data_IF_035007898692
#
_entry.id   IF_035007898692
#
_cell.length_a   1.000
_cell.length_b   1.000
_cell.length_c   1.000
_cell.angle_alpha   90.00
_cell.angle_beta   90.00
_cell.angle_gamma   90.00
#
_symmetry.space_group_name_H-M   'P 1'
#
loop_
_entity.id
_entity.type
_entity.pdbx_description
1 polymer ?
#
# COMPACT_ATOMS: atom_id res chain seq x y z
N UNK A 1 20.18 5.34 11.21
CA UNK A 1 18.97 5.13 12.55
C UNK A 1 18.16 3.76 11.50
N UNK A 2 17.98 2.69 12.38
CA UNK A 2 17.48 1.87 11.98
C UNK A 2 15.84 1.56 12.58
N UNK A 3 14.91 1.95 11.19
CA UNK A 3 13.83 1.76 12.14
C UNK A 3 13.60 0.25 12.05
N UNK A 4 12.51 -0.32 12.77
CA UNK A 4 11.90 -1.60 12.81
C UNK A 4 10.74 -1.27 13.00
N UNK A 5 9.97 -2.24 11.72
CA UNK A 5 8.14 -2.24 11.38
C UNK A 5 8.37 -3.73 11.07
N UNK A 6 7.03 -4.63 12.18
CA UNK A 6 6.68 -5.51 11.73
C UNK A 6 5.18 -5.81 11.73
N UNK A 7 4.37 -6.95 10.84
CA UNK A 7 4.34 -7.87 10.30
C UNK A 7 3.18 -8.66 8.91
N UNK A 8 3.29 -8.99 8.27
CA UNK A 8 1.93 -9.47 7.60
C UNK A 8 1.66 -9.68 5.95
N UNK A 9 2.71 -9.37 5.14
CA UNK A 9 3.54 -9.93 3.65
C UNK A 9 4.53 -8.86 3.97
N UNK A 10 5.42 -9.79 3.10
CA UNK A 10 6.77 -9.51 2.95
C UNK A 10 6.86 -8.17 2.70
N UNK A 11 7.81 -7.32 3.80
CA UNK A 11 7.99 -5.62 3.60
C UNK A 11 8.97 -5.84 2.56
N UNK A 12 8.82 -5.22 1.80
CA UNK A 12 9.55 -4.81 0.22
C UNK A 12 10.36 -3.97 1.22
N UNK A 13 11.13 -4.19 2.15
CA UNK A 13 12.04 -3.29 2.73
C UNK A 13 13.68 -3.25 1.59
N UNK A 14 13.18 -1.91 1.42
CA UNK A 14 14.23 -1.29 0.45
C UNK A 14 15.47 -0.41 1.08
N UNK A 15 16.55 -0.94 0.95
CA UNK A 15 17.60 -0.49 1.72
C UNK A 15 18.25 0.92 1.17
N UNK A 16 17.50 1.55 -0.09
CA UNK A 16 17.83 2.26 -0.18
C UNK A 16 16.57 3.06 -1.44
N UNK A 17 16.73 4.00 -1.87
CA UNK A 17 15.82 5.17 -2.68
C UNK A 17 16.07 4.89 -4.19
N UNK A 18 17.20 4.11 -4.44
CA UNK A 18 17.50 3.75 -6.06
C UNK A 18 17.17 2.51 -5.78
N UNK A 19 17.37 1.55 -4.88
CA UNK A 19 16.10 0.24 -5.13
C UNK A 19 14.49 0.29 -4.73
N UNK A 20 14.35 1.33 -4.13
CA UNK A 20 12.90 1.63 -4.04
C UNK A 20 12.43 1.95 -5.79
N UNK A 21 13.57 2.36 -6.68
CA UNK A 21 13.08 3.11 -7.34
C UNK A 21 13.09 1.90 -8.75
N UNK A 22 13.87 1.22 -8.90
CA UNK A 22 13.93 0.14 -9.52
C UNK A 22 13.17 -0.77 -9.45
N UNK A 23 12.58 -1.23 -8.34
CA UNK A 23 11.92 -2.26 -8.12
C UNK A 23 10.27 -1.73 -8.43
N UNK A 24 9.80 -0.08 -8.21
CA UNK A 24 8.73 0.55 -8.76
C UNK A 24 8.65 0.32 -10.21
N UNK A 25 9.67 0.38 -11.09
CA UNK A 25 9.97 0.05 -12.39
C UNK A 25 9.44 -0.84 -13.01
N UNK A 26 9.14 -2.21 -12.42
CA UNK A 26 8.90 -3.19 -12.56
C UNK A 26 8.81 -4.00 -13.59
N UNK A 27 9.91 -4.16 -14.41
CA UNK A 27 10.44 -4.48 -16.11
C UNK A 27 9.78 -3.37 -17.04
N UNK A 28 9.28 -2.39 -16.67
CA UNK A 28 9.05 -1.41 -17.23
C UNK A 28 10.34 -0.44 -18.34
N UNK A 29 10.58 -0.01 -19.28
CA UNK A 29 11.61 0.56 -19.89
C UNK A 29 11.86 2.01 -18.80
N UNK A 30 12.76 2.47 -18.65
CA UNK A 30 12.88 3.87 -18.34
C UNK A 30 12.22 4.90 -18.64
N UNK A 31 11.91 4.78 -20.17
CA UNK A 31 10.97 5.82 -20.97
C UNK A 31 9.59 5.83 -19.90
N UNK A 32 8.84 4.27 -20.54
CA UNK A 32 7.32 4.39 -20.03
C UNK A 32 7.41 4.47 -18.32
N UNK A 33 8.86 4.42 -17.90
CA UNK A 33 8.28 4.81 -16.37
C UNK A 33 8.42 6.19 -16.00
N UNK A 34 9.19 6.82 -16.74
CA UNK A 34 9.33 8.12 -16.79
C UNK A 34 8.07 9.23 -16.69
N UNK A 35 7.80 8.44 -17.54
CA UNK A 35 5.57 8.88 -18.11
C UNK A 35 4.78 8.55 -17.35
N UNK A 36 4.96 7.39 -16.62
CA UNK A 36 3.83 7.33 -15.31
C UNK A 36 4.09 7.84 -14.20
N UNK A 37 5.33 8.64 -13.99
CA UNK A 37 5.83 9.47 -13.20
C UNK A 37 5.97 11.07 -13.50
N UNK A 38 5.24 11.36 -14.87
CA UNK A 38 5.55 12.50 -15.02
C UNK A 38 6.92 13.46 -14.89
N UNK A 39 8.06 12.69 -15.27
CA UNK A 39 9.51 13.35 -15.16
C UNK A 39 10.23 12.61 -16.48
N UNK A 40 11.29 13.50 -16.60
CA UNK A 40 11.95 13.42 -17.95
C UNK A 40 12.84 11.90 -17.64
N UNK A 41 13.07 10.73 -18.66
CA UNK A 41 13.47 9.55 -18.64
C UNK A 41 15.23 9.76 -18.14
N UNK A 42 15.63 10.98 -18.32
CA UNK A 42 17.11 11.28 -17.64
C UNK A 42 16.90 11.37 -16.55
N UNK A 43 15.47 11.34 -15.69
CA UNK A 43 15.68 11.89 -14.23
C UNK A 43 15.43 10.31 -13.40
N UNK A 44 14.50 9.38 -13.52
CA UNK A 44 14.85 7.84 -13.63
C UNK A 44 16.17 8.12 -13.45
N UNK A 45 17.04 7.55 -14.51
CA UNK A 45 18.43 7.34 -15.20
C UNK A 45 19.17 7.87 -14.04
N UNK A 46 18.60 9.46 -13.68
CA UNK A 46 19.67 9.63 -12.53
C UNK A 46 19.50 8.87 -11.11
N UNK A 47 18.04 9.14 -10.88
CA UNK A 47 17.10 8.62 -9.53
C UNK A 47 18.00 6.96 -9.30
N UNK A 48 17.90 6.44 -10.69
CA UNK A 48 18.17 4.88 -10.39
C UNK A 48 19.85 4.88 -9.59
N UNK A 49 20.45 5.51 -10.30
CA UNK A 49 21.92 5.90 -9.94
C UNK A 49 22.92 6.54 -8.72
N UNK A 50 21.44 7.00 -7.80
CA UNK A 50 21.89 7.92 -6.86
C UNK A 50 22.47 9.15 -7.03
N UNK A 51 22.74 9.59 -8.39
CA UNK A 51 23.16 10.56 -9.05
C UNK A 51 22.37 11.95 -9.16
N UNK A 52 21.20 12.09 -8.46
CA UNK A 52 19.89 13.19 -7.96
C UNK A 52 18.91 12.37 -7.61
N UNK A 53 18.78 13.27 -6.17
CA UNK A 53 17.36 12.91 -5.24
C UNK A 53 16.61 13.18 -5.72
N UNK A 54 15.20 12.45 -5.75
CA UNK A 54 14.11 12.31 -6.28
C UNK A 54 12.87 13.12 -5.31
N UNK A 55 11.90 14.01 -6.07
CA UNK A 55 10.95 14.65 -5.15
C UNK A 55 10.50 13.64 -3.96
N UNK A 56 9.73 14.02 -3.20
CA UNK A 56 8.71 13.28 -2.42
C UNK A 56 7.90 12.76 -3.06
N UNK A 57 7.26 13.62 -3.77
CA UNK A 57 5.81 13.14 -4.28
C UNK A 57 5.82 11.72 -5.50
N UNK A 58 7.85 11.50 -6.43
CA UNK A 58 8.04 10.49 -6.45
C UNK A 58 8.28 9.72 -6.15
N UNK A 59 8.80 9.46 -4.39
CA UNK A 59 9.06 8.69 -3.82
C UNK A 59 7.51 8.09 -3.30
N UNK A 60 6.95 8.71 -2.94
CA UNK A 60 5.92 8.28 -2.57
C UNK A 60 4.51 7.55 -3.73
N UNK A 61 4.67 7.83 -5.03
CA UNK A 61 4.62 7.44 -6.20
C UNK A 61 5.05 5.83 -6.30
N UNK A 62 6.35 5.72 -6.29
CA UNK A 62 7.16 4.98 -6.33
C UNK A 62 6.57 3.48 -5.24
N UNK A 63 6.95 3.99 -3.85
CA UNK A 63 6.54 3.22 -2.51
C UNK A 63 4.73 2.91 -3.29
N UNK A 64 3.58 3.49 -4.02
CA UNK A 64 2.25 3.16 -3.87
C UNK A 64 2.37 1.92 -4.97
N UNK A 65 3.21 2.11 -5.75
CA UNK A 65 3.30 1.24 -7.44
C UNK A 65 3.72 -0.39 -6.99
N UNK A 66 5.04 0.00 -5.88
CA UNK A 66 5.96 -1.70 -5.20
C UNK A 66 4.55 -1.91 -4.45
N UNK A 67 3.93 -1.24 -3.60
CA UNK A 67 2.79 -1.15 -2.79
C UNK A 67 1.78 -2.33 -3.64
N UNK A 68 1.10 -1.90 -4.45
CA UNK A 68 0.03 -2.31 -5.95
C UNK A 68 0.44 -3.40 -6.98
N UNK A 69 1.79 -3.35 -6.83
CA UNK A 69 2.40 -4.34 -7.82
C UNK A 69 2.38 -5.96 -7.57
N UNK A 70 2.20 -6.03 -6.21
CA UNK A 70 2.24 -7.42 -5.62
C UNK A 70 0.41 -7.46 -5.87
N UNK A 71 -0.13 -8.07 -6.55
CA UNK A 71 -1.66 -7.81 -6.79
C UNK A 71 -2.27 -8.05 -5.58
N UNK A 72 -2.88 -6.88 -5.08
CA UNK A 72 -4.18 -5.91 -3.80
C UNK A 72 -4.87 -7.83 -4.01
N UNK A 73 -4.43 -9.18 -3.65
CA UNK A 73 -5.60 -9.86 -2.98
C UNK A 73 -5.99 -9.05 -1.62
N UNK A 74 -7.20 -8.60 -1.21
CA UNK A 74 -7.52 -8.14 -0.71
C UNK A 74 -7.08 -8.76 0.85
N UNK A 75 -6.27 -8.43 1.88
CA UNK A 75 -5.69 -9.34 2.60
C UNK A 75 -6.81 -9.78 3.57
N UNK A 76 -6.57 -11.38 3.70
CA UNK A 76 -7.35 -12.32 4.56
C UNK A 76 -7.69 -11.74 5.66
N UNK A 77 -9.36 -12.69 6.15
CA UNK A 77 -9.51 -11.72 7.39
C UNK A 77 -8.55 -11.81 8.66
N UNK A 78 -7.94 -12.85 8.47
CA UNK A 78 -6.70 -13.47 9.67
C UNK A 78 -5.38 -12.61 9.42
N UNK A 79 -5.26 -12.18 8.02
CA UNK A 79 -4.29 -10.75 8.15
C UNK A 79 -4.43 -9.69 8.54
N UNK A 80 -5.70 -9.51 8.16
CA UNK A 80 -6.35 -8.10 8.82
C UNK A 80 -6.47 -7.90 10.46
N UNK A 81 -7.19 -9.00 10.88
CA UNK A 81 -7.00 -9.31 12.45
C UNK A 81 -5.82 -9.30 13.61
N UNK A 82 -4.61 -9.83 12.36
CA UNK A 82 -3.59 -10.28 12.98
C UNK A 82 -3.04 -8.43 13.24
N UNK A 83 -3.30 -7.64 11.59
CA UNK A 83 -2.90 -6.01 12.08
C UNK A 83 -3.30 -5.33 12.89
N UNK A 84 -4.70 -5.67 13.17
CA UNK A 84 -5.27 -4.73 14.59
C UNK A 84 -4.48 -5.36 15.83
N UNK A 85 -4.27 -6.92 16.01
CA UNK A 85 -3.96 -7.27 17.14
C UNK A 85 -2.44 -6.09 17.32
N UNK A 86 -1.69 -6.08 16.80
CA UNK A 86 -0.09 -5.75 16.55
C UNK A 86 -0.08 -3.97 16.29
N UNK A 87 -0.92 -3.66 15.78
CA UNK A 87 -0.57 -2.36 15.65
C UNK A 87 -1.64 -1.61 16.33
N UNK A 88 -2.65 -1.79 16.63
CA UNK A 88 -3.56 -1.61 17.83
C UNK A 88 -3.51 -2.23 18.64
N UNK A 89 -2.63 -2.68 19.59
CA UNK A 89 -2.51 -3.26 20.42
C UNK A 89 -2.54 -2.75 21.78
N UNK A 90 -2.23 -1.32 22.23
CA UNK A 90 -1.70 -0.43 22.99
C UNK A 90 -3.14 -0.01 23.92
N UNK A 91 -3.48 -0.16 24.44
CA UNK A 91 -4.47 0.06 25.45
C UNK A 91 -5.05 1.42 25.05
N UNK A 92 -4.18 2.27 25.22
CA UNK A 92 -4.83 3.62 24.88
C UNK A 92 -5.29 4.21 22.94
N UNK A 93 -5.47 3.04 22.31
CA UNK A 93 -6.25 3.10 21.42
C UNK A 93 -7.48 2.11 21.17
N UNK A 94 -7.54 2.10 22.01
CA UNK A 94 -9.11 1.37 22.77
C UNK A 94 -10.00 1.98 21.81
N UNK A 95 -10.47 3.04 21.62
CA UNK A 95 -11.08 4.12 21.16
C UNK A 95 -11.33 4.15 19.81
N UNK A 96 -9.47 3.87 19.02
CA UNK A 96 -9.81 3.73 17.54
C UNK A 96 -10.12 1.97 17.52
N UNK A 97 -9.89 1.42 17.82
CA UNK A 97 -10.34 -0.42 17.83
C UNK A 97 -11.93 -0.24 17.96
N UNK A 98 -12.69 0.84 18.88
CA UNK A 98 -13.92 0.71 19.06
C UNK A 98 -14.44 1.03 17.32
N UNK A 99 -13.72 2.22 17.25
CA UNK A 99 -14.31 3.14 15.83
C UNK A 99 -14.07 1.86 14.67
N UNK A 100 -13.11 1.36 14.64
CA UNK A 100 -12.85 0.17 13.68
C UNK A 100 -14.21 -0.90 13.57
N UNK A 101 -14.59 -1.13 15.03
CA UNK A 101 -15.73 -2.17 14.94
C UNK A 101 -17.01 -1.42 14.40
N UNK A 102 -17.16 -0.50 14.85
CA UNK A 102 -18.71 0.36 14.37
C UNK A 102 -18.44 0.40 13.17
N UNK A 103 -17.27 0.37 12.04
CA UNK A 103 -16.86 0.48 10.90
C UNK A 103 -17.56 -0.45 10.24
N UNK A 104 -16.81 -1.65 10.81
CA UNK A 104 -17.30 -3.04 10.26
C UNK A 104 -18.84 -3.70 10.49
N UNK A 105 -19.56 -3.21 11.48
CA UNK A 105 -20.65 -3.49 11.55
C UNK A 105 -21.34 -2.42 10.58
N UNK A 106 -21.27 -1.28 10.23
CA UNK A 106 -21.81 -0.63 9.35
C UNK A 106 -21.87 -0.98 8.16
N UNK A 107 -20.15 -1.47 7.52
CA UNK A 107 -20.37 -2.04 6.09
C UNK A 107 -21.05 -3.41 6.03
N UNK A 108 -21.40 -4.29 6.70
CA UNK A 108 -21.81 -5.68 7.17
C UNK A 108 -23.19 -5.43 7.00
N UNK A 109 -23.89 -4.21 7.79
CA UNK A 109 -25.35 -4.18 7.19
C UNK A 109 -25.23 -3.66 5.93
N UNK A 110 -24.96 -2.54 5.37
CA UNK A 110 -25.02 -2.17 3.83
C UNK A 110 -24.97 -3.21 3.06
N UNK A 111 -23.91 -4.08 3.50
CA UNK A 111 -23.94 -5.45 2.23
C UNK A 111 -25.08 -6.47 2.54
N UNK A 112 -25.42 -6.84 3.41
CA UNK A 112 -26.75 -7.57 3.75
C UNK A 112 -28.04 -6.56 3.12
N UNK A 113 -28.22 -5.53 3.32
CA UNK A 113 -29.20 -5.01 2.90
C UNK A 113 -28.92 -4.95 1.47
N UNK A 114 -28.35 -4.50 0.47
CA UNK A 114 -27.50 -4.42 -0.61
C UNK A 114 -27.81 -6.08 -1.31
N UNK A 115 -27.51 -7.38 -0.85
CA UNK A 115 -27.64 -8.38 -1.41
C UNK A 115 -29.37 -8.70 -0.94
N UNK A 116 -29.86 -8.10 -0.15
CA UNK A 116 -31.59 -8.90 0.50
C UNK A 116 -32.49 -7.75 -0.15
N UNK A 117 -32.20 -6.83 -1.03
CA UNK A 117 -32.74 -5.88 -2.41
C UNK A 117 -32.52 -6.02 -3.47
N UNK A 118 -31.12 -6.66 -3.98
CA UNK A 118 -31.12 -7.33 -5.23
C UNK A 118 -31.00 -9.07 -5.51
N UNK A 119 -32.56 -9.72 -4.93
CA UNK A 119 -33.08 -10.57 -5.17
C UNK A 119 -34.19 -10.43 -5.66
N UNK A 120 -34.98 -10.35 -7.04
CA UNK A 120 -35.83 -10.50 -7.65
C UNK A 120 -36.62 -9.63 -7.72
N UNK A 121 -37.73 -9.70 -9.16
CA UNK A 121 -37.97 -10.64 -9.85
C UNK A 121 -37.90 -10.32 -11.25
N UNK A 122 -37.05 -11.45 -12.33
CA UNK A 122 -37.42 -12.23 -13.32
C UNK A 122 -36.35 -13.43 -14.18
#
# INVERSE_FOLDING_TARGET
MRQVHFLGGKIVAFDSVEELIRAARNGRSQKEFADLLEVDQSMVSKYERGKASPPISVINRCMRLVHTAEGESAPSAEQLAERVRVTLADPELGPVRSALSRLVDAVASENAQARSSGAAPQ
#
